data_IF_411259478244
#
_entry.id   IF_411259478244
#
_cell.length_a   1.000
_cell.length_b   1.000
_cell.length_c   1.000
_cell.angle_alpha   90.00
_cell.angle_beta   90.00
_cell.angle_gamma   90.00
#
_symmetry.space_group_name_H-M   'P 1'
#
loop_
_entity.id
_entity.type
_entity.pdbx_description
1 polymer ?
#
# COMPACT_ATOMS: atom_id res chain seq x y z
N UNK A 1 -9.79 7.13 -15.48
CA UNK A 1 -10.51 6.62 -13.96
C UNK A 1 -11.40 5.59 -14.23
N UNK A 2 -11.03 4.51 -13.49
CA UNK A 2 -11.45 3.11 -13.42
C UNK A 2 -12.33 3.57 -12.19
N UNK A 3 -13.97 3.47 -12.50
CA UNK A 3 -14.74 3.25 -11.63
C UNK A 3 -14.82 2.80 -10.89
N UNK A 4 -14.50 3.35 -9.24
CA UNK A 4 -13.62 2.25 -8.37
C UNK A 4 -15.54 1.76 -7.93
N UNK A 5 -16.32 2.36 -7.72
CA UNK A 5 -17.94 2.00 -7.76
C UNK A 5 -18.42 0.48 -8.43
N UNK A 6 -17.42 0.79 -9.58
CA UNK A 6 -17.47 -0.98 -10.32
C UNK A 6 -17.49 -2.26 -9.79
N UNK A 7 -16.79 -2.28 -8.52
CA UNK A 7 -16.60 -3.88 -7.98
C UNK A 7 -18.18 -4.56 -8.19
N UNK A 8 -18.31 -5.57 -9.43
CA UNK A 8 -19.37 -6.12 -9.86
C UNK A 8 -19.66 -7.44 -8.26
N UNK A 9 -19.92 -6.96 -7.61
CA UNK A 9 -20.61 -7.62 -6.24
C UNK A 9 -21.63 -8.61 -6.55
N UNK A 10 -22.57 -8.23 -7.63
CA UNK A 10 -23.50 -8.93 -7.92
C UNK A 10 -23.32 -10.93 -7.98
N UNK A 11 -22.36 -11.08 -8.14
CA UNK A 11 -22.30 -12.43 -8.13
C UNK A 11 -21.29 -12.99 -6.51
N UNK A 12 -21.79 -12.13 -5.60
CA UNK A 12 -21.13 -12.80 -4.06
C UNK A 12 -22.46 -12.83 -3.70
N UNK A 13 -23.25 -14.05 -3.04
CA UNK A 13 -24.01 -14.62 -2.46
C UNK A 13 -23.66 -14.80 -1.12
N UNK A 14 -24.57 -15.41 0.42
CA UNK A 14 -24.54 -15.93 1.40
C UNK A 14 -23.38 -15.06 1.92
N UNK A 15 -22.43 -15.70 3.54
CA UNK A 15 -21.63 -14.67 4.04
C UNK A 15 -21.02 -13.41 3.53
N UNK A 16 -20.12 -13.99 2.68
CA UNK A 16 -19.25 -13.11 1.68
C UNK A 16 -19.96 -11.75 1.12
N UNK A 17 -21.35 -11.80 1.17
CA UNK A 17 -21.82 -10.53 -0.01
C UNK A 17 -22.09 -9.73 1.57
N UNK A 18 -22.04 -9.97 2.91
CA UNK A 18 -22.14 -8.98 4.19
C UNK A 18 -20.40 -8.24 4.16
N UNK A 19 -19.70 -9.44 3.96
CA UNK A 19 -18.21 -8.56 4.58
C UNK A 19 -17.74 -8.23 2.90
N UNK A 20 -18.13 -8.07 1.84
CA UNK A 20 -18.14 -7.23 1.05
C UNK A 20 -18.58 -5.70 1.28
N UNK A 21 -19.64 -5.45 1.89
CA UNK A 21 -20.69 -4.49 1.72
C UNK A 21 -19.83 -3.87 3.05
N UNK A 22 -19.09 -4.33 3.95
CA UNK A 22 -18.38 -3.74 5.18
C UNK A 22 -17.30 -3.30 4.66
N UNK A 23 -16.52 -4.10 4.14
CA UNK A 23 -15.00 -3.65 3.74
C UNK A 23 -15.35 -2.87 2.44
N UNK A 24 -15.53 -2.93 1.76
CA UNK A 24 -15.85 -1.77 -0.03
C UNK A 24 -15.84 -0.43 0.33
N UNK A 25 -16.87 -0.42 1.74
CA UNK A 25 -16.92 1.34 1.86
C UNK A 25 -15.37 1.71 2.40
N UNK A 26 -15.18 0.84 3.54
CA UNK A 26 -13.63 1.01 4.17
C UNK A 26 -12.28 1.55 3.11
N UNK A 27 -12.17 0.71 2.03
CA UNK A 27 -11.70 0.82 1.04
C UNK A 27 -11.53 2.33 0.44
N UNK A 28 -12.66 2.29 0.33
CA UNK A 28 -12.85 3.42 -0.39
C UNK A 28 -12.49 5.15 0.25
N UNK A 29 -13.01 4.88 1.52
CA UNK A 29 -12.44 5.73 2.69
C UNK A 29 -10.99 5.89 2.44
N UNK A 30 -10.06 4.90 2.70
CA UNK A 30 -8.58 4.56 2.56
C UNK A 30 -8.23 5.48 1.55
N UNK A 31 -8.60 5.14 0.37
CA UNK A 31 -8.16 5.67 -0.99
C UNK A 31 -8.87 7.13 -1.03
N UNK A 32 -9.47 7.81 -0.63
CA UNK A 32 -10.09 9.23 -0.33
C UNK A 32 -9.61 9.73 0.20
N UNK A 33 -8.54 9.60 1.39
CA UNK A 33 -7.98 10.08 2.58
C UNK A 33 -6.54 10.44 1.66
N UNK A 34 -6.29 8.94 1.10
CA UNK A 34 -5.06 9.03 0.11
C UNK A 34 -4.68 10.34 -0.46
N UNK A 35 -5.66 10.29 -1.32
CA UNK A 35 -6.14 11.22 -2.45
C UNK A 35 -6.19 12.84 -1.75
N UNK A 36 -6.45 12.96 -0.83
CA UNK A 36 -7.06 14.50 -0.33
C UNK A 36 -5.70 14.68 0.63
N UNK A 37 -4.35 13.88 0.93
CA UNK A 37 -3.42 14.36 1.80
C UNK A 37 -2.73 14.47 0.49
N UNK A 38 -2.87 13.62 -0.35
CA UNK A 38 -1.43 13.72 -1.51
C UNK A 38 -1.71 15.42 -1.79
N UNK A 39 -2.69 16.18 -2.53
CA UNK A 39 -3.29 17.02 -3.15
C UNK A 39 -2.82 17.94 -2.05
N UNK A 40 -3.24 18.16 -1.05
CA UNK A 40 -2.28 19.04 0.08
C UNK A 40 -0.52 19.35 0.05
N UNK A 41 -0.19 17.70 -0.32
CA UNK A 41 1.09 17.93 -0.04
C UNK A 41 1.85 18.78 -1.10
N UNK A 42 0.99 18.32 -2.90
CA UNK A 42 1.67 18.71 -4.30
C UNK A 42 1.40 20.38 -4.31
N UNK A 43 0.24 20.93 -3.33
CA UNK A 43 0.15 22.33 -2.88
C UNK A 43 1.15 22.83 -3.18
N UNK A 44 2.57 22.69 -2.05
CA UNK A 44 4.16 23.10 -1.80
C UNK A 44 4.94 21.52 -1.95
N UNK A 45 5.88 21.45 -2.87
CA UNK A 45 6.77 20.98 -2.78
C UNK A 45 8.10 21.05 -1.65
N UNK A 46 8.92 20.22 -0.72
CA UNK A 46 9.67 20.60 -0.24
C UNK A 46 10.76 20.77 -1.44
N UNK A 47 11.71 21.88 -1.08
CA UNK A 47 12.61 22.29 -1.61
C UNK A 47 13.96 21.43 -1.92
N UNK A 48 13.97 20.66 -0.47
CA UNK A 48 15.47 20.12 -0.14
C UNK A 48 15.09 18.55 0.40
N UNK A 49 15.58 17.53 0.73
CA UNK A 49 15.55 16.40 1.37
C UNK A 49 15.92 16.72 2.72
N UNK A 50 15.29 15.90 3.77
CA UNK A 50 15.75 16.21 4.69
C UNK A 50 16.62 15.01 5.57
N UNK A 51 17.10 15.16 6.54
CA UNK A 51 18.03 13.59 7.22
C UNK A 51 17.21 13.47 8.16
N UNK A 52 16.93 12.02 8.45
CA UNK A 52 16.37 11.73 9.89
C UNK A 52 17.69 10.96 10.73
N UNK A 53 17.34 10.98 11.76
CA UNK A 53 18.08 10.31 12.84
C UNK A 53 17.61 8.50 12.64
N UNK A 54 18.82 7.59 13.24
CA UNK A 54 18.34 5.97 12.86
C UNK A 54 17.30 6.02 13.81
N UNK A 55 16.82 7.06 15.16
CA UNK A 55 16.31 6.47 16.20
C UNK A 55 14.68 6.42 15.31
N UNK A 56 14.80 7.43 14.50
CA UNK A 56 13.72 7.77 13.60
C UNK A 56 12.87 6.71 12.32
N UNK A 57 14.17 6.10 11.87
CA UNK A 57 13.43 4.74 11.31
C UNK A 57 13.34 3.72 12.06
N UNK A 58 13.69 3.28 13.30
CA UNK A 58 13.54 2.40 14.51
C UNK A 58 11.74 2.59 14.91
N UNK A 59 11.48 4.05 15.59
CA UNK A 59 10.49 4.56 15.20
C UNK A 59 9.56 3.89 14.57
N UNK A 60 9.41 4.23 13.27
CA UNK A 60 8.57 3.95 12.11
C UNK A 60 8.57 2.24 11.97
N UNK A 61 9.78 1.31 11.97
CA UNK A 61 9.34 0.00 11.84
C UNK A 61 8.70 -0.48 12.91
N UNK A 62 8.56 0.30 14.38
CA UNK A 62 7.75 -0.10 15.73
C UNK A 62 6.34 0.23 15.36
N UNK A 63 6.01 1.52 14.48
CA UNK A 63 4.67 1.94 14.80
C UNK A 63 4.04 1.13 13.39
N UNK A 64 4.88 0.50 11.84
CA UNK A 64 4.21 -0.22 11.05
C UNK A 64 3.63 -1.15 11.80
N UNK A 65 4.49 -2.07 12.78
CA UNK A 65 4.35 -3.06 13.27
C UNK A 65 3.12 -3.24 13.92
N UNK A 66 2.89 -2.01 14.49
CA UNK A 66 2.06 -1.91 15.81
C UNK A 66 0.38 -1.40 14.95
N UNK A 67 0.82 -1.62 13.50
CA UNK A 67 -0.16 -1.25 12.51
C UNK A 67 -0.37 -3.00 11.76
N UNK A 68 -0.07 -3.75 12.11
CA UNK A 68 0.01 -5.20 11.44
C UNK A 68 0.65 -5.33 10.44
N UNK A 69 1.63 -3.84 9.59
CA UNK A 69 2.79 -4.61 8.81
C UNK A 69 3.78 -5.35 9.13
N UNK A 70 4.18 -6.42 8.23
CA UNK A 70 4.60 -7.50 8.95
C UNK A 70 6.07 -7.34 7.67
N UNK A 71 5.82 -6.65 6.79
CA UNK A 71 7.04 -6.97 5.82
C UNK A 71 7.28 -5.18 5.93
N UNK A 72 8.18 -5.07 6.07
CA UNK A 72 8.98 -3.62 5.36
C UNK A 72 10.34 -3.67 4.83
N UNK A 73 10.66 -2.85 3.34
CA UNK A 73 11.72 -2.43 2.92
C UNK A 73 11.88 -1.12 2.65
N UNK A 74 13.03 -0.45 2.63
CA UNK A 74 13.65 0.59 2.26
C UNK A 74 14.47 0.78 0.57
N UNK A 75 14.04 1.67 0.22
CA UNK A 75 14.71 1.71 -1.40
C UNK A 75 14.33 2.88 -2.17
N UNK A 76 15.52 3.38 -2.58
CA UNK A 76 14.74 4.46 -3.35
C UNK A 76 14.27 4.75 -4.37
N UNK A 77 13.29 5.41 -5.23
CA UNK A 77 11.92 4.92 -6.01
C UNK A 77 12.91 5.01 -7.23
N UNK A 78 12.33 4.42 -7.83
CA UNK A 78 12.62 4.22 -9.52
C UNK A 78 11.42 4.48 -10.38
N UNK A 79 12.09 5.44 -10.85
CA UNK A 79 11.04 6.40 -12.04
C UNK A 79 10.26 5.13 -13.14
N UNK A 80 11.91 4.56 -13.70
CA UNK A 80 11.11 3.67 -14.63
C UNK A 80 10.10 2.34 -14.60
N UNK A 81 9.62 3.10 -12.96
CA UNK A 81 8.74 1.89 -12.56
C UNK A 81 7.46 2.17 -12.60
N UNK A 82 7.61 3.68 -12.48
CA UNK A 82 6.17 4.59 -12.55
C UNK A 82 5.22 4.46 -13.56
N UNK A 83 3.49 4.63 -13.42
CA UNK A 83 3.15 4.27 -14.15
C UNK A 83 3.15 5.67 -14.49
N UNK A 84 2.84 6.12 -16.10
CA UNK A 84 2.12 7.86 -16.81
C UNK A 84 1.16 8.24 -16.18
N UNK A 85 -0.36 6.99 -15.78
CA UNK A 85 -1.01 7.97 -15.26
C UNK A 85 -1.62 6.85 -13.97
N UNK A 86 -1.91 7.53 -12.99
CA UNK A 86 -2.42 6.90 -11.51
C UNK A 86 -3.98 6.88 -12.15
N UNK A 87 -4.58 5.67 -12.33
CA UNK A 87 -6.28 6.08 -12.60
C UNK A 87 -7.06 5.84 -10.93
N UNK A 88 -6.27 5.79 -10.05
CA UNK A 88 -6.85 5.77 -8.58
C UNK A 88 -6.90 6.65 -7.84
N UNK A 89 -5.20 6.54 -7.37
CA UNK A 89 -5.04 7.55 -6.74
C UNK A 89 -4.79 8.78 -7.17
N UNK A 90 -4.56 9.04 -8.60
CA UNK A 90 -4.40 10.28 -9.27
C UNK A 90 -2.88 11.05 -8.54
N UNK A 91 -2.04 10.24 -7.94
CA UNK A 91 -0.42 10.29 -8.00
C UNK A 91 0.39 10.56 -8.94
N UNK A 92 0.80 11.74 -9.21
CA UNK A 92 1.90 12.04 -10.11
C UNK A 92 2.67 12.47 -9.77
N UNK A 93 3.03 12.98 -8.53
CA UNK A 93 4.88 13.11 -8.12
C UNK A 93 4.83 12.15 -7.23
N UNK A 94 6.06 11.26 -7.14
CA UNK A 94 6.97 10.87 -5.83
C UNK A 94 8.11 11.76 -5.59
N UNK A 95 8.61 11.02 -4.26
CA UNK A 95 9.74 11.80 -3.43
C UNK A 95 10.74 10.71 -4.01
N UNK A 96 11.96 10.73 -3.33
CA UNK A 96 12.93 10.24 -4.29
C UNK A 96 13.31 8.62 -3.26
N UNK A 97 12.49 8.83 -2.22
CA UNK A 97 12.96 7.28 -1.21
C UNK A 97 11.70 6.74 -1.35
N UNK A 98 11.67 5.60 -1.05
CA UNK A 98 10.38 4.78 -0.74
C UNK A 98 10.36 3.56 0.53
N UNK A 99 9.53 3.54 1.61
CA UNK A 99 9.48 2.69 2.48
C UNK A 99 8.34 1.80 1.70
N UNK A 100 8.49 0.46 1.69
CA UNK A 100 7.85 -0.75 1.03
C UNK A 100 6.81 -1.42 2.21
N UNK A 101 5.86 -1.82 1.98
CA UNK A 101 5.35 -2.15 3.12
C UNK A 101 3.87 -3.42 2.51
N UNK A 102 4.30 -4.39 3.28
CA UNK A 102 3.72 -5.63 2.90
C UNK A 102 2.70 -6.20 4.20
N UNK A 103 1.37 -6.90 3.58
CA UNK A 103 0.63 -7.23 4.86
C UNK A 103 0.07 -8.63 4.17
N UNK A 104 0.26 -9.76 5.24
CA UNK A 104 -0.53 -11.11 4.93
C UNK A 104 -1.76 -11.01 4.47
N UNK A 105 -2.00 -12.26 3.57
CA UNK A 105 -3.55 -12.46 3.48
C UNK A 105 -3.75 -13.84 4.22
N UNK A 106 -4.84 -13.20 4.76
CA UNK A 106 -5.23 -15.00 5.36
C UNK A 106 -5.07 -16.28 4.56
N UNK A 107 -4.77 -17.59 5.22
CA UNK A 107 -3.86 -18.90 4.99
C UNK A 107 -5.43 -18.86 4.38
N UNK A 108 -6.49 -19.78 5.48
CA UNK A 108 -7.24 -20.41 4.87
C UNK A 108 -8.30 -19.76 4.03
N UNK A 109 -8.44 -18.72 4.02
CA UNK A 109 -9.39 -17.42 3.00
C UNK A 109 -8.83 -17.93 1.62
N UNK A 110 -7.60 -17.99 1.40
CA UNK A 110 -6.71 -18.07 0.16
C UNK A 110 -6.84 -19.28 -0.44
N UNK A 111 -6.87 -20.13 0.52
CA UNK A 111 -6.99 -21.60 0.38
C UNK A 111 -7.90 -22.43 -0.54
N UNK A 112 -9.34 -21.60 -0.41
CA UNK A 112 -10.08 -21.37 -0.73
C UNK A 112 -10.41 -21.15 -2.20
N UNK A 113 -9.45 -20.31 -2.59
CA UNK A 113 -9.54 -20.01 -4.17
C UNK A 113 -9.56 -21.28 -5.33
N UNK A 114 -10.37 -20.73 -6.22
CA UNK A 114 -10.82 -19.72 -6.64
C UNK A 114 -12.64 -19.16 -5.82
N UNK A 115 -12.87 -19.62 -4.76
CA UNK A 115 -14.23 -19.47 -4.23
C UNK A 115 -14.27 -18.43 -3.73
N UNK A 116 -15.27 -17.28 -3.54
CA UNK A 116 -15.80 -15.45 -3.31
C UNK A 116 -14.77 -15.50 -1.74
N UNK A 117 -14.65 -16.47 -1.06
CA UNK A 117 -13.81 -16.12 0.53
C UNK A 117 -11.93 -15.68 -0.17
N UNK A 118 -11.77 -16.14 -0.96
CA UNK A 118 -10.43 -15.54 -1.62
C UNK A 118 -10.28 -14.09 -1.55
N UNK A 119 -11.37 -13.76 -2.48
CA UNK A 119 -11.38 -12.65 -3.32
C UNK A 119 -11.94 -11.23 -2.01
N UNK A 120 -12.73 -12.06 -1.46
CA UNK A 120 -13.21 -10.70 -0.31
C UNK A 120 -11.94 -10.52 1.34
N UNK A 121 -11.15 -11.87 1.19
CA UNK A 121 -9.81 -11.23 2.02
C UNK A 121 -8.85 -10.48 1.13
N UNK A 122 -8.58 -10.37 -0.44
CA UNK A 122 -7.77 -9.43 -1.29
C UNK A 122 -8.33 -8.20 -0.72
N UNK A 123 -9.80 -8.20 -0.85
CA UNK A 123 -10.48 -6.89 -0.30
C UNK A 123 -10.24 -6.42 1.11
N UNK A 124 -10.07 -7.14 2.13
CA UNK A 124 -10.01 -6.70 3.29
C UNK A 124 -8.51 -6.04 3.53
N UNK A 125 -7.78 -7.01 2.94
CA UNK A 125 -6.27 -6.76 3.09
C UNK A 125 -6.07 -4.82 2.45
N UNK A 126 -6.94 -4.70 1.17
CA UNK A 126 -6.76 -3.49 0.49
C UNK A 126 -7.30 -2.34 1.59
N UNK A 127 -8.78 -2.82 2.25
CA UNK A 127 -8.66 -2.03 3.63
C UNK A 127 -7.73 -1.90 4.42
N UNK A 128 -7.67 -2.64 4.95
CA UNK A 128 -6.20 -2.98 6.46
C UNK A 128 -4.65 -1.91 6.00
N UNK A 129 -4.45 -2.69 4.65
CA UNK A 129 -2.84 -1.88 4.35
C UNK A 129 -3.30 -0.77 4.11
N UNK A 130 -4.42 -0.08 3.66
CA UNK A 130 -4.87 1.19 2.91
C UNK A 130 -4.69 2.34 4.10
N UNK A 131 -5.79 1.60 5.25
CA UNK A 131 -5.76 2.34 6.45
C UNK A 131 -4.45 2.37 7.40
N UNK A 132 -3.47 1.11 7.15
CA UNK A 132 -2.29 1.38 8.28
C UNK A 132 -1.29 2.23 7.24
N UNK A 133 -1.36 2.22 6.00
CA UNK A 133 -0.37 2.99 4.73
C UNK A 133 -0.73 4.74 5.34
N UNK A 134 -1.92 4.85 5.41
CA UNK A 134 -2.40 6.18 5.38
C UNK A 134 -2.23 6.49 7.35
N UNK A 135 -2.08 5.89 7.95
CA UNK A 135 -1.69 5.99 9.84
C UNK A 135 -0.07 6.17 9.61
N UNK A 136 0.49 5.16 9.22
CA UNK A 136 1.94 5.34 8.90
C UNK A 136 2.54 6.55 8.74
N UNK A 137 1.87 7.59 7.38
CA UNK A 137 2.43 8.29 6.41
C UNK A 137 1.75 9.55 7.27
N UNK A 138 0.51 9.81 8.39
CA UNK A 138 0.31 10.75 9.15
C UNK A 138 1.60 11.20 10.08
N UNK A 139 1.66 9.43 10.74
CA UNK A 139 3.01 9.76 11.96
C UNK A 139 4.15 10.38 11.37
N UNK A 140 4.50 9.73 10.26
CA UNK A 140 6.20 10.35 9.55
C UNK A 140 5.65 11.68 9.66
N UNK A 141 4.67 12.19 9.16
CA UNK A 141 4.24 14.12 9.04
C UNK A 141 4.65 14.70 10.12
N UNK A 142 3.84 13.49 11.53
CA UNK A 142 4.20 14.45 12.64
C UNK A 142 5.23 14.61 13.15
N UNK A 143 6.24 14.05 12.91
CA UNK A 143 7.47 13.79 13.20
C UNK A 143 8.41 15.34 12.45
N UNK A 144 7.63 15.98 11.64
CA UNK A 144 7.71 17.20 10.80
C UNK A 144 8.32 16.63 9.23
N UNK A 145 8.59 15.31 9.17
CA UNK A 145 9.14 14.71 7.66
C UNK A 145 7.62 14.68 6.29
N UNK A 146 8.12 15.31 5.22
CA UNK A 146 7.35 15.14 3.92
C UNK A 146 7.05 13.47 3.54
N UNK A 147 5.93 13.01 3.59
CA UNK A 147 5.63 11.85 2.44
C UNK A 147 4.30 11.64 2.16
N UNK A 148 4.12 11.02 1.11
CA UNK A 148 3.08 10.91 0.46
C UNK A 148 2.76 9.21 0.34
N UNK A 149 1.37 9.01 0.34
CA UNK A 149 0.74 7.47 1.17
C UNK A 149 0.42 7.36 -0.54
N UNK A 150 0.88 6.21 -0.99
CA UNK A 150 0.44 5.11 -2.09
C UNK A 150 0.00 3.98 -1.64
N UNK A 151 -1.70 4.05 -1.67
CA UNK A 151 -2.81 3.06 -1.50
C UNK A 151 -2.33 1.57 -2.04
N UNK A 152 -2.80 0.41 -1.69
CA UNK A 152 -2.27 -0.70 -2.10
C UNK A 152 -3.12 -1.16 -2.95
N UNK A 153 -4.67 -0.87 -3.06
CA UNK A 153 -5.87 -0.27 -4.07
C UNK A 153 -5.25 0.79 -5.18
N UNK A 154 -4.67 -0.26 -6.52
CA UNK A 154 -3.63 0.84 -7.13
C UNK A 154 -2.51 1.37 -6.73
N UNK A 155 -2.44 2.82 -7.64
CA UNK A 155 -1.08 2.91 -7.23
C UNK A 155 -0.16 3.87 -8.16
N UNK A 156 0.34 4.75 -8.16
CA UNK A 156 1.22 5.39 -9.27
C UNK A 156 2.49 4.45 -9.96
N UNK A 157 2.95 3.30 -8.66
CA UNK A 157 4.13 2.69 -9.36
C UNK A 157 4.53 0.85 -9.49
N UNK A 158 4.62 0.47 -9.73
CA UNK A 158 4.95 -0.95 -9.52
C UNK A 158 5.24 -1.40 -8.72
N UNK A 159 4.65 -1.64 -7.39
CA UNK A 159 4.88 -1.97 -6.28
C UNK A 159 5.88 -3.45 -6.13
N UNK A 160 5.39 -4.58 -6.66
CA UNK A 160 6.26 -5.58 -7.17
C UNK A 160 7.63 -5.57 -6.84
N UNK A 161 7.86 -4.91 -7.72
CA UNK A 161 9.13 -4.37 -8.75
C UNK A 161 10.17 -3.75 -7.15
N UNK A 162 9.04 -2.51 -6.58
CA UNK A 162 9.95 -1.98 -5.55
C UNK A 162 9.78 -2.64 -4.30
N UNK A 163 8.84 -3.74 -4.36
CA UNK A 163 9.65 -4.78 -2.94
C UNK A 163 10.94 -5.26 -3.62
N UNK A 164 10.80 -5.86 -4.50
CA UNK A 164 12.27 -6.57 -4.89
C UNK A 164 13.79 -5.22 -4.83
N UNK A 165 13.09 -4.28 -5.13
CA UNK A 165 14.40 -3.27 -5.21
C UNK A 165 15.04 -2.94 -3.55
N UNK A 166 13.47 -2.87 -2.54
CA UNK A 166 13.88 -2.84 -1.36
C UNK A 166 14.13 -4.36 -0.91
N UNK A 167 14.86 -5.39 -1.47
CA UNK A 167 15.18 -6.67 -0.62
C UNK A 167 14.53 -7.59 0.01
N UNK A 168 12.64 -7.25 -0.19
CA UNK A 168 11.94 -7.91 0.56
C UNK A 168 11.57 -9.53 -0.10
N UNK A 169 11.82 -9.87 -1.53
CA UNK A 169 11.60 -10.61 -2.10
C UNK A 169 12.36 -11.21 -3.64
N UNK A 170 11.77 -11.94 -4.55
CA UNK A 170 11.90 -12.08 -5.76
C UNK A 170 10.76 -12.27 -6.57
N UNK A 171 10.68 -12.02 -7.70
CA UNK A 171 9.25 -12.28 -8.85
C UNK A 171 9.69 -13.90 -9.05
N UNK A 172 8.77 -14.77 -8.91
CA UNK A 172 8.43 -15.99 -9.54
C UNK A 172 8.31 -16.09 -10.38
N UNK A 173 8.37 -17.35 -11.13
CA UNK A 173 7.93 -18.02 -12.67
C UNK A 173 6.42 -17.36 -13.16
N UNK A 174 5.70 -17.34 -11.93
CA UNK A 174 3.94 -16.92 -11.93
C UNK A 174 3.73 -15.43 -12.25
N UNK A 175 5.14 -14.64 -11.46
CA UNK A 175 4.87 -13.48 -12.16
C UNK A 175 4.48 -12.72 -11.00
N UNK A 176 4.81 -13.09 -9.19
CA UNK A 176 4.28 -12.81 -8.55
C UNK A 176 5.26 -12.77 -7.87
N UNK A 177 5.44 -11.87 -6.94
CA UNK A 177 6.35 -11.19 -5.51
C UNK A 177 6.93 -12.39 -4.46
N UNK A 178 7.59 -13.71 -4.79
CA UNK A 178 7.82 -14.24 -3.65
C UNK A 178 8.42 -13.74 -2.28
N UNK A 179 7.83 -13.68 -0.97
CA UNK A 179 8.94 -13.17 0.18
C UNK A 179 9.18 -14.40 0.74
N UNK A 180 9.91 -14.01 1.88
CA UNK A 180 10.76 -15.28 2.54
C UNK A 180 9.66 -16.02 3.55
N UNK A 181 9.17 -14.96 3.96
CA UNK A 181 8.32 -15.42 4.99
C UNK A 181 5.97 -15.61 4.52
N UNK A 182 6.13 -15.16 3.45
CA UNK A 182 4.61 -15.66 3.12
C UNK A 182 4.39 -15.84 1.78
N UNK A 183 5.35 -16.27 0.97
CA UNK A 183 5.64 -16.66 -0.29
C UNK A 183 4.82 -15.41 -1.18
N UNK A 184 3.82 -15.80 -2.38
CA UNK A 184 2.88 -14.93 -2.61
C UNK A 184 1.70 -13.85 -1.81
N UNK A 185 1.38 -14.41 -0.53
CA UNK A 185 0.26 -14.38 -0.02
C UNK A 185 -0.10 -13.13 0.88
N UNK A 186 0.57 -12.06 0.21
CA UNK A 186 0.66 -10.67 0.61
C UNK A 186 -0.17 -9.86 -0.28
N UNK A 187 -0.58 -8.37 -0.32
CA UNK A 187 -0.25 -7.40 -0.51
C UNK A 187 0.35 -5.97 -0.26
N UNK A 188 0.63 -5.27 -1.46
CA UNK A 188 1.99 -4.30 -1.18
C UNK A 188 1.41 -2.89 -1.13
N UNK A 189 1.66 -2.29 -0.55
CA UNK A 189 1.41 -0.55 -0.66
C UNK A 189 3.09 0.27 -0.42
N UNK A 190 3.00 1.51 -0.78
CA UNK A 190 4.30 2.48 -0.37
C UNK A 190 3.97 3.66 0.37
N UNK A 191 5.15 4.21 0.60
CA UNK A 191 4.60 5.17 1.34
C UNK A 191 6.13 6.17 0.68
N UNK A 192 6.11 7.32 -0.32
CA UNK A 192 7.03 7.88 -1.02
C UNK A 192 7.61 8.83 0.28
N UNK A 193 8.52 9.19 0.74
CA UNK A 193 9.59 10.16 1.61
C UNK A 193 10.84 10.98 0.83
N UNK A 194 10.51 12.55 1.73
CA UNK A 194 11.60 12.93 1.45
C UNK A 194 12.40 13.39 2.58
N UNK A 195 13.34 12.03 2.73
CA UNK A 195 13.83 11.80 3.93
C UNK A 195 15.10 11.12 3.98
N UNK A 196 16.16 11.06 3.94
CA UNK A 196 17.51 10.31 4.14
C UNK A 196 17.97 9.84 5.34
#
# INVERSE_FOLDING_TARGET
MIELTKFDIKGIEGPSSEDAKRIIPKVFKTVRKAISIYKKEIEVLPESIQSAPQEFWEDVIVHAKKLGIDLIGFAPIDEDLMFEHDHVGGIEVLYENAIVLGMEMDYNAIDTAPEPPAGIESLNIYAELGEATNKLTTFIRSKGYRAIACHPLGGPILYPAMAVKAGMGKIGKQGLLITKKFGPRQRLSVISVNIT
#
